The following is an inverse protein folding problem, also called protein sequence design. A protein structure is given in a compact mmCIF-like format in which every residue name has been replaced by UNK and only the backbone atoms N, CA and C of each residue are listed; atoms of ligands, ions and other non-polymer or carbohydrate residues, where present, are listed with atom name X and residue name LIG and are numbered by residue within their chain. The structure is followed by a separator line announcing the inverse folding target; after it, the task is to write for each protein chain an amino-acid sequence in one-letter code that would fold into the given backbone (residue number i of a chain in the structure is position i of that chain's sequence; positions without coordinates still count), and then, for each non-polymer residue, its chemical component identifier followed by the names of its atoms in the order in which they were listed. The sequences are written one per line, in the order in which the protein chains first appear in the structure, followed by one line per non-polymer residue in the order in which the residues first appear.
data_IF_290594508999
#
_entry.id   IF_290594508999
#
_cell.length_a   1.000
_cell.length_b   1.000
_cell.length_c   1.000
_cell.angle_alpha   90.00
_cell.angle_beta   90.00
_cell.angle_gamma   90.00
#
_symmetry.space_group_name_H-M   'P 1'
#
loop_
_entity.id
_entity.type
_entity.pdbx_description
1 polymer ?
#
# COMPACT_ATOMS: atom_id res chain seq x y z
N UNK A 1 1.77 -3.33 -8.32
CA UNK A 1 0.85 -2.44 -9.01
C UNK A 1 -0.56 -2.28 -9.05
N UNK A 2 -1.19 -3.40 -8.70
CA UNK A 2 -2.94 -3.15 -8.75
C UNK A 2 -3.67 -2.08 -7.69
N UNK A 3 -3.03 -2.24 -6.38
CA UNK A 3 -3.07 -1.11 -5.24
C UNK A 3 -2.42 0.21 -5.71
N UNK A 4 -1.94 0.44 -6.73
CA UNK A 4 -1.36 1.79 -6.70
C UNK A 4 -1.86 2.63 -6.91
N UNK A 5 -3.03 2.61 -7.83
CA UNK A 5 -4.19 3.48 -8.02
C UNK A 5 -3.61 4.58 -8.81
N UNK A 6 -2.98 4.54 -10.03
CA UNK A 6 -2.46 5.70 -10.79
C UNK A 6 -3.83 7.05 -11.25
N UNK A 7 -2.85 7.86 -11.62
CA UNK A 7 -3.33 8.71 -12.61
C UNK A 7 -4.45 8.74 -13.43
N UNK A 8 -4.82 8.08 -13.98
CA UNK A 8 -5.42 7.19 -15.22
C UNK A 8 -6.08 6.38 -14.98
N UNK A 9 -6.32 5.71 -12.88
CA UNK A 9 -7.34 5.03 -12.44
C UNK A 9 -7.88 5.56 -11.61
N UNK A 10 -9.27 5.22 -11.07
CA UNK A 10 -9.87 5.09 -9.77
C UNK A 10 -9.10 5.79 -8.65
N UNK A 11 -8.92 6.47 -8.07
CA UNK A 11 -8.32 6.42 -6.57
C UNK A 11 -8.82 5.63 -5.72
N UNK A 12 -8.31 5.46 -3.93
CA UNK A 12 -7.93 4.16 -3.54
C UNK A 12 -9.64 4.11 -3.42
N UNK A 13 -10.19 5.12 -2.86
CA UNK A 13 -11.75 5.28 -2.57
C UNK A 13 -12.57 4.83 -3.53
N UNK A 14 -12.57 5.13 -4.94
CA UNK A 14 -13.21 4.66 -6.30
C UNK A 14 -12.92 3.02 -6.31
N UNK A 15 -11.30 2.63 -6.38
CA UNK A 15 -11.71 1.28 -6.51
C UNK A 15 -12.02 0.68 -5.12
N UNK A 16 -12.81 0.99 -4.54
CA UNK A 16 -13.62 0.13 -3.63
C UNK A 16 -14.80 0.38 -3.98
N UNK A 17 -15.10 1.53 -5.14
CA UNK A 17 -16.44 1.30 -5.39
C UNK A 17 -17.12 0.46 -6.74
N UNK A 18 -15.19 0.26 -7.12
CA UNK A 18 -15.45 -0.99 -8.73
C UNK A 18 -15.63 -2.17 -8.10
N UNK A 19 -15.12 -2.29 -6.62
CA UNK A 19 -14.73 -3.93 -6.03
C UNK A 19 -16.74 -3.68 -6.01
N UNK A 20 -17.24 -2.84 -5.29
CA UNK A 20 -18.32 -3.12 -4.47
C UNK A 20 -19.25 -3.13 -5.56
N UNK A 21 -19.50 -2.54 -6.77
CA UNK A 21 -20.16 -2.74 -7.77
C UNK A 21 -20.13 -4.42 -8.07
N UNK A 22 -18.88 -5.01 -8.08
CA UNK A 22 -18.52 -6.44 -8.76
C UNK A 22 -19.11 -7.59 -8.04
N UNK A 23 -19.34 -6.97 -6.30
CA UNK A 23 -20.24 -7.57 -5.40
C UNK A 23 -21.32 -7.80 -5.64
N UNK A 24 -21.59 -6.55 -5.78
CA UNK A 24 -23.07 -5.69 -5.91
C UNK A 24 -24.27 -7.17 -6.97
N UNK A 25 -22.80 -6.98 -8.25
CA UNK A 25 -23.14 -7.78 -9.48
C UNK A 25 -23.77 -9.61 -9.18
N UNK A 26 -22.16 -10.08 -8.23
CA UNK A 26 -22.33 -11.21 -8.20
C UNK A 26 -23.38 -11.28 -7.29
N UNK A 27 -23.92 -10.79 -6.25
CA UNK A 27 -25.19 -11.18 -5.36
C UNK A 27 -26.42 -10.82 -6.13
N UNK A 28 -26.74 -10.58 -7.49
CA UNK A 28 -28.18 -10.11 -7.74
C UNK A 28 -28.19 -11.75 -8.83
N UNK A 29 -29.83 -11.75 -8.72
CA UNK A 29 -30.26 -11.01 -8.39
C UNK A 29 -31.09 -11.66 -6.99
N UNK A 30 -31.76 -11.04 -6.20
CA UNK A 30 -31.93 -10.83 -4.93
C UNK A 30 -31.12 -10.46 -3.35
N UNK A 31 -31.10 -9.33 -3.83
CA UNK A 31 -30.28 -8.16 -3.05
C UNK A 31 -30.92 -8.17 -1.73
N UNK A 32 -30.04 -8.09 -0.83
CA UNK A 32 -30.73 -7.99 0.41
C UNK A 32 -29.31 -7.26 1.68
N UNK A 33 -30.17 -6.03 1.63
CA UNK A 33 -29.09 -5.21 3.02
C UNK A 33 -29.28 -6.01 4.00
N UNK A 34 -27.74 -5.86 4.87
CA UNK A 34 -27.38 -7.29 5.63
C UNK A 34 -27.23 -8.46 5.48
N UNK A 35 -28.01 -8.82 4.39
CA UNK A 35 -27.31 -9.91 3.92
C UNK A 35 -28.98 -10.91 4.51
N UNK A 36 -29.57 -10.54 5.49
CA UNK A 36 -31.01 -11.18 6.25
C UNK A 36 -32.17 -10.12 5.56
N UNK A 37 -31.91 -9.27 5.55
CA UNK A 37 -33.05 -7.93 5.49
C UNK A 37 -33.91 -7.94 3.60
N UNK A 38 -35.16 -7.44 4.23
CA UNK A 38 -36.05 -7.74 2.68
C UNK A 38 -35.27 -7.46 1.33
N UNK A 39 -35.68 -8.25 0.71
CA UNK A 39 -35.63 -7.89 -0.55
C UNK A 39 -35.49 -6.56 -1.55
N UNK A 40 -34.62 -5.90 -1.96
CA UNK A 40 -34.72 -4.93 -1.96
C UNK A 40 -33.98 -4.74 -4.11
N UNK A 41 -34.84 -3.77 -5.03
CA UNK A 41 -34.68 -3.38 -5.78
C UNK A 41 -32.96 -2.96 -6.00
N UNK A 42 -32.52 -2.88 -7.29
CA UNK A 42 -31.25 -2.74 -7.71
C UNK A 42 -30.97 -0.93 -7.35
N UNK A 43 -31.99 -0.15 -7.66
CA UNK A 43 -32.32 1.16 -7.00
C UNK A 43 -31.49 2.01 -5.91
N UNK A 44 -32.60 0.83 -5.07
CA UNK A 44 -32.65 0.89 -3.29
C UNK A 44 -31.12 0.41 -3.03
N UNK A 45 -30.98 -0.47 -3.42
CA UNK A 45 -29.36 -1.54 -3.29
C UNK A 45 -28.39 -0.60 -3.47
N UNK A 46 -28.35 0.35 -4.68
CA UNK A 46 -26.87 1.14 -5.37
C UNK A 46 -26.92 2.50 -4.28
N UNK A 47 -28.48 3.46 -4.00
CA UNK A 47 -28.52 4.18 -3.36
C UNK A 47 -27.71 3.98 -1.58
N UNK A 48 -28.24 2.70 -1.08
CA UNK A 48 -28.00 2.44 0.25
C UNK A 48 -26.21 1.91 0.22
N UNK A 49 -25.60 1.63 -0.55
CA UNK A 49 -24.56 1.02 -1.23
C UNK A 49 -23.58 1.85 -0.86
N UNK A 50 -23.85 3.23 -1.88
CA UNK A 50 -23.04 4.41 -2.25
C UNK A 50 -22.78 5.16 -0.84
N UNK A 51 -24.38 5.29 -0.21
CA UNK A 51 -24.42 6.23 0.93
C UNK A 51 -23.70 5.83 1.70
N UNK A 52 -23.59 4.54 2.18
CA UNK A 52 -22.96 4.00 3.48
C UNK A 52 -21.08 3.96 3.05
N UNK A 53 -20.90 3.70 1.85
CA UNK A 53 -19.46 3.07 1.49
C UNK A 53 -18.84 4.69 0.91
N UNK A 54 -19.75 5.43 0.38
CA UNK A 54 -18.99 6.56 -0.18
C UNK A 54 -18.59 7.70 1.39
N UNK A 55 -19.72 7.52 2.08
CA UNK A 55 -19.80 8.11 3.95
C UNK A 55 -18.60 7.81 4.69
N UNK A 56 -18.14 6.21 4.66
CA UNK A 56 -17.25 5.41 5.18
C UNK A 56 -16.17 6.05 4.84
N UNK A 57 -15.92 6.01 3.84
CA UNK A 57 -14.32 6.56 2.64
C UNK A 57 -13.84 7.80 3.21
N UNK A 58 -15.23 9.01 2.97
CA UNK A 58 -15.25 10.04 3.27
C UNK A 58 -14.91 10.37 4.79
N UNK A 59 -15.18 9.55 5.55
CA UNK A 59 -14.93 9.99 6.86
C UNK A 59 -13.36 9.87 7.62
N UNK A 60 -12.97 8.40 6.52
CA UNK A 60 -11.88 7.95 6.40
C UNK A 60 -10.56 8.73 5.85
N UNK A 61 -10.95 9.65 5.34
CA UNK A 61 -10.80 10.42 4.41
C UNK A 61 -10.36 11.66 5.44
N UNK A 62 -11.14 12.66 6.00
CA UNK A 62 -11.07 13.48 6.87
C UNK A 62 -10.06 12.68 8.72
N UNK A 63 -10.20 11.86 8.60
CA UNK A 63 -9.53 11.25 9.72
C UNK A 63 -7.91 11.00 9.50
N UNK A 64 -7.71 10.33 8.02
CA UNK A 64 -6.54 10.21 7.78
C UNK A 64 -5.70 11.40 7.10
N UNK A 65 -6.13 12.68 6.91
CA UNK A 65 -5.69 13.58 6.42
C UNK A 65 -5.25 14.87 7.71
N UNK A 66 -6.83 14.69 8.69
CA UNK A 66 -6.30 14.94 10.32
C UNK A 66 -5.08 14.81 10.81
N UNK A 67 -4.90 13.47 10.82
CA UNK A 67 -3.55 12.93 11.04
C UNK A 67 -2.13 13.53 10.47
N UNK A 68 -2.28 13.15 9.11
CA UNK A 68 -1.54 13.23 8.59
C UNK A 68 -0.94 15.00 8.40
N UNK A 69 -1.96 16.03 9.06
CA UNK A 69 -2.04 17.30 9.01
C UNK A 69 -0.93 17.29 10.80
N UNK A 70 -1.72 16.99 11.50
CA UNK A 70 -1.27 16.83 12.78
C UNK A 70 0.48 16.31 13.69
N UNK A 71 0.92 14.98 12.04
CA UNK A 71 1.67 14.32 13.22
C UNK A 71 3.12 14.74 12.25
N UNK A 72 2.85 15.51 10.77
CA UNK A 72 3.77 15.25 10.16
C UNK A 72 4.67 14.46 9.59
N UNK A 73 4.10 13.20 9.52
CA UNK A 73 5.11 12.15 9.33
C UNK A 73 5.69 11.68 7.90
N UNK A 74 7.20 11.51 8.10
CA UNK A 74 8.20 11.69 7.33
C UNK A 74 7.73 10.23 5.99
N UNK A 75 8.49 10.42 5.19
CA UNK A 75 8.53 9.09 4.03
C UNK A 75 9.57 8.41 3.98
N UNK A 76 9.62 6.97 3.67
CA UNK A 76 10.49 5.98 3.84
C UNK A 76 11.94 6.91 3.07
N UNK A 77 11.75 6.97 1.79
CA UNK A 77 12.57 8.02 1.09
C UNK A 77 13.47 9.03 1.86
N UNK A 78 12.94 9.55 2.23
CA UNK A 78 13.59 10.59 3.24
C UNK A 78 14.27 10.40 4.12
N UNK A 79 13.41 9.38 5.04
CA UNK A 79 14.52 8.37 6.22
C UNK A 79 15.34 8.06 5.74
N UNK A 80 15.58 7.05 5.00
CA UNK A 80 16.79 6.32 4.25
C UNK A 80 17.86 6.99 3.82
N UNK A 81 17.48 8.11 3.27
CA UNK A 81 18.20 8.40 2.33
C UNK A 81 19.34 9.35 3.44
N UNK A 82 18.05 10.22 4.03
CA UNK A 82 19.19 10.94 5.19
C UNK A 82 20.11 10.15 6.44
N UNK A 83 19.57 9.23 6.53
CA UNK A 83 20.07 8.57 7.86
C UNK A 83 21.78 7.78 7.16
N UNK A 84 21.24 7.24 5.65
CA UNK A 84 21.92 6.62 5.31
C UNK A 84 23.51 7.71 4.84
N UNK A 85 23.02 8.92 4.58
CA UNK A 85 24.12 10.28 4.63
C UNK A 85 24.63 10.58 6.01
N UNK A 86 24.41 9.99 7.01
CA UNK A 86 25.28 10.17 8.64
C UNK A 86 26.16 9.13 8.27
N UNK A 87 25.83 7.86 7.93
CA UNK A 87 26.82 7.05 8.21
C UNK A 87 26.01 5.80 9.14
N UNK A 88 26.49 4.67 9.62
CA UNK A 88 26.74 3.61 10.35
C UNK A 88 26.06 3.91 12.25
N UNK A 89 25.32 3.73 12.41
CA UNK A 89 24.80 4.04 14.24
C UNK A 89 24.81 2.17 14.82
N UNK A 90 25.52 1.35 14.60
CA UNK A 90 25.48 -0.18 15.21
C UNK A 90 27.05 -0.18 15.76
N UNK A 91 28.32 0.26 15.13
CA UNK A 91 29.22 0.30 16.29
C UNK A 91 29.76 1.68 16.06
N UNK A 92 29.93 2.15 17.52
CA UNK A 92 30.57 3.67 18.09
C UNK A 92 32.07 3.49 17.21
N UNK A 93 33.03 2.68 17.38
CA UNK A 93 34.19 2.52 17.24
C UNK A 93 34.47 2.08 15.49
N UNK A 94 33.78 1.67 15.05
CA UNK A 94 33.40 1.49 13.75
C UNK A 94 34.13 3.17 12.73
N UNK A 95 34.23 2.85 11.04
CA UNK A 95 34.36 3.61 10.59
C UNK A 95 32.96 4.33 10.09
N UNK A 96 32.54 5.72 9.47
CA UNK A 96 31.70 6.21 9.58
C UNK A 96 30.59 6.41 10.66
N UNK A 97 31.22 6.25 11.59
CA UNK A 97 29.92 5.87 12.65
C UNK A 97 29.10 7.81 13.34
N UNK A 98 27.53 6.98 13.49
CA UNK A 98 26.95 8.48 13.62
C UNK A 98 25.88 7.57 14.56
N UNK A 99 25.64 8.26 15.49
CA UNK A 99 24.33 8.14 16.32
C UNK A 99 22.75 7.89 15.96
N UNK A 100 22.75 9.24 14.77
CA UNK A 100 21.81 9.00 14.37
C UNK A 100 21.78 8.67 12.44
N UNK A 101 22.52 7.53 12.33
CA UNK A 101 22.99 6.65 11.29
C UNK A 101 22.13 5.81 11.20
N UNK A 102 21.96 5.68 9.97
CA UNK A 102 21.10 3.51 9.62
C UNK A 102 22.52 2.95 10.25
N UNK A 103 21.10 1.72 10.88
CA UNK A 103 21.69 0.37 11.64
C UNK A 103 22.23 -0.44 10.43
N UNK A 104 23.00 -0.84 10.40
CA UNK A 104 24.03 -1.77 9.98
C UNK A 104 23.19 -3.10 10.64
N UNK A 105 22.52 -3.79 9.05
CA UNK A 105 22.08 -5.28 9.35
C UNK A 105 22.78 -6.03 8.36
N UNK A 106 23.69 -7.61 8.49
CA UNK A 106 24.36 -8.27 7.42
C UNK A 106 23.38 -8.45 6.39
N UNK A 107 23.47 -8.74 5.32
CA UNK A 107 23.09 -9.09 4.21
C UNK A 107 21.85 -8.03 3.93
N UNK A 108 21.80 -6.86 4.39
CA UNK A 108 20.65 -5.84 3.98
C UNK A 108 21.18 -4.00 3.89
N UNK A 109 21.82 -4.19 4.88
CA UNK A 109 22.66 -2.81 5.19
C UNK A 109 24.13 -3.01 5.86
N UNK A 110 24.63 -2.22 4.98
CA UNK A 110 26.73 -2.87 5.08
C UNK A 110 27.38 -1.85 4.63
N UNK A 111 28.30 -1.51 5.30
CA UNK A 111 29.01 -0.31 5.01
C UNK A 111 30.17 -1.07 3.64
N UNK A 112 30.23 0.31 2.79
CA UNK A 112 30.76 -0.60 1.63
C UNK A 112 32.52 -0.30 1.88
N UNK A 113 32.53 -1.37 1.76
CA UNK A 113 34.20 -1.73 2.53
C UNK A 113 35.16 -1.71 1.04
N UNK A 114 36.59 -1.80 1.55
CA UNK A 114 37.79 -1.96 -0.06
C UNK A 114 37.68 -3.65 -0.49
N UNK A 115 37.42 -4.27 0.32
CA UNK A 115 37.16 -5.83 0.15
C UNK A 115 35.53 -5.64 -0.63
N UNK A 116 34.83 -5.42 -0.28
CA UNK A 116 33.57 -5.11 -0.83
C UNK A 116 33.35 -4.98 -2.58
N UNK A 117 34.36 -3.54 -2.91
CA UNK A 117 34.44 -3.33 -3.90
C UNK A 117 35.59 -3.70 -4.81
N UNK A 118 35.84 -4.72 -4.35
CA UNK A 118 37.44 -5.34 -5.31
C UNK A 118 36.87 -5.82 -6.11
N UNK A 119 37.77 -6.37 -7.48
CA UNK A 119 36.79 -6.95 -8.60
C UNK A 119 36.46 -8.59 -8.31
N UNK A 120 35.36 -8.75 -8.35
CA UNK A 120 34.60 -9.89 -8.04
C UNK A 120 33.72 -9.69 -6.58
N UNK A 121 34.06 -8.63 -6.09
CA UNK A 121 33.11 -8.55 -4.69
C UNK A 121 31.92 -8.17 -5.12
N UNK A 122 30.98 -8.34 -4.05
CA UNK A 122 29.45 -7.99 -3.79
C UNK A 122 29.00 -6.63 -4.16
N UNK A 123 29.72 -5.77 -4.08
CA UNK A 123 29.45 -4.38 -3.79
C UNK A 123 30.44 -3.42 -4.99
N UNK A 124 31.13 -4.48 -5.90
CA UNK A 124 32.12 -3.93 -7.33
C UNK A 124 31.12 -2.21 -7.82
N UNK A 125 30.03 -2.52 -7.78
CA UNK A 125 29.46 -1.52 -8.73
C UNK A 125 29.29 -0.26 -7.70
N UNK A 126 29.50 -0.50 -6.58
CA UNK A 126 30.10 0.89 -5.64
C UNK A 126 31.16 1.42 -5.54
N UNK A 127 32.35 0.87 -6.47
CA UNK A 127 33.73 1.44 -6.25
C UNK A 127 33.77 2.95 -6.14
N UNK A 128 34.55 3.60 -5.46
CA UNK A 128 34.64 4.96 -4.90
C UNK A 128 34.08 5.39 -3.70
N UNK A 129 32.84 4.52 -3.44
CA UNK A 129 32.01 5.33 -2.15
C UNK A 129 32.43 4.56 -0.65
N UNK A 130 33.94 3.83 -0.81
CA UNK A 130 34.33 3.38 0.58
C UNK A 130 34.03 4.00 1.70
N UNK A 131 33.41 3.36 2.84
CA UNK A 131 32.76 3.62 4.14
C UNK A 131 31.80 4.66 3.99
N UNK A 132 30.94 4.18 2.86
CA UNK A 132 29.20 5.05 2.81
C UNK A 132 28.67 3.84 3.20
N UNK A 133 27.31 3.92 3.04
CA UNK A 133 26.44 2.89 3.36
C UNK A 133 25.62 2.22 2.34
N UNK A 134 25.68 0.94 1.98
CA UNK A 134 25.48 0.51 1.11
C UNK A 134 23.89 -0.61 1.53
N UNK A 135 22.85 -0.22 0.84
CA UNK A 135 21.36 -1.11 0.81
C UNK A 135 21.31 -2.03 -0.21
N UNK A 136 20.94 -3.31 0.31
CA UNK A 136 20.40 -4.41 -0.98
C UNK A 136 19.14 -4.34 -1.40
N UNK A 137 18.68 -3.23 -2.02
CA UNK A 137 17.30 -3.61 -2.64
C UNK A 137 17.05 -3.59 -3.97
N UNK A 138 15.63 -3.24 -4.20
CA UNK A 138 15.51 -3.44 -6.36
C UNK A 138 16.75 -1.99 -6.73
N UNK A 139 17.44 -2.29 -7.85
CA UNK A 139 18.35 -1.48 -8.22
C UNK A 139 17.61 0.14 -8.69
N UNK A 140 16.11 -0.22 -8.95
CA UNK A 140 15.52 1.44 -9.64
C UNK A 140 14.77 1.13 -10.67
N UNK A 141 14.23 2.22 -11.32
CA UNK A 141 13.34 1.91 -12.68
C UNK A 141 14.86 1.53 -13.62
N UNK A 142 14.34 0.69 -14.35
CA UNK A 142 15.31 -0.04 -15.51
C UNK A 142 15.07 1.26 -16.24
N UNK A 143 16.50 1.39 -17.59
CA UNK A 143 16.10 1.88 -18.83
C UNK A 143 15.25 1.79 -19.99
N UNK A 144 14.66 0.64 -20.16
CA UNK A 144 13.69 0.17 -20.33
C UNK A 144 12.76 -0.81 -20.09
N UNK A 145 11.71 0.13 -19.43
CA UNK A 145 10.39 -0.95 -18.17
C UNK A 145 9.57 -1.83 -19.13
N UNK A 146 9.51 -1.94 -20.62
CA UNK A 146 9.04 -2.58 -21.36
C UNK A 146 8.85 -3.87 -21.75
N UNK A 147 10.49 -4.50 -21.41
CA UNK A 147 11.41 -5.43 -21.49
C UNK A 147 12.71 -5.13 -20.51
N UNK A 148 12.71 -4.98 -19.94
CA UNK A 148 13.73 -4.95 -18.79
C UNK A 148 12.97 -4.93 -17.15
N UNK A 149 13.77 -5.97 -16.31
CA UNK A 149 12.99 -6.02 -15.00
C UNK A 149 14.37 -5.60 -14.31
N UNK A 150 14.53 -4.70 -13.08
CA UNK A 150 15.57 -4.15 -12.30
C UNK A 150 16.15 -5.60 -11.54
N UNK A 151 17.29 -5.71 -11.19
CA UNK A 151 17.17 -6.68 -10.32
C UNK A 151 17.35 -6.44 -8.58
N UNK A 152 17.55 -7.07 -7.94
CA UNK A 152 17.96 -7.18 -6.21
C UNK A 152 19.17 -6.59 -6.48
N UNK A 153 19.93 -5.63 -6.22
CA UNK A 153 21.36 -5.17 -5.59
C UNK A 153 21.82 -4.32 -4.52
N UNK A 154 23.35 -4.20 -4.08
CA UNK A 154 23.73 -3.03 -3.74
C UNK A 154 23.69 -2.25 -4.46
N UNK A 155 23.40 -0.94 -3.60
CA UNK A 155 22.93 0.58 -3.71
C UNK A 155 23.22 1.53 -2.89
N UNK A 156 23.77 2.58 -3.16
CA UNK A 156 24.32 3.79 -1.97
C UNK A 156 22.98 4.05 -1.69
N UNK A 157 22.89 3.92 -0.23
CA UNK A 157 21.37 4.07 0.53
C UNK A 157 21.39 5.94 0.10
N UNK A 158 22.16 7.07 0.00
CA UNK A 158 21.47 7.89 -0.34
C UNK A 158 20.54 8.25 -1.62
N UNK A 159 20.66 7.18 -2.51
CA UNK A 159 20.40 6.53 -3.95
C UNK A 159 19.17 6.10 -3.44
N UNK A 160 19.01 5.10 -3.03
CA UNK A 160 17.77 4.45 -2.83
C UNK A 160 16.31 4.84 -3.20
N UNK A 161 15.90 3.96 -4.39
CA UNK A 161 14.22 4.81 -4.27
C UNK A 161 13.29 3.55 -3.69
N UNK A 162 12.06 4.15 -4.18
CA UNK A 162 10.79 3.08 -3.47
C UNK A 162 10.20 2.26 -4.97
N UNK A 163 10.00 1.52 -4.92
CA UNK A 163 9.06 0.79 -6.28
C UNK A 163 7.93 1.60 -6.57
N UNK A 164 8.27 2.07 -7.82
CA UNK A 164 7.29 2.72 -8.04
C UNK A 164 7.57 3.66 -9.78
N UNK A 165 6.73 4.31 -10.30
CA UNK A 165 6.72 4.74 -11.43
C UNK A 165 7.97 6.39 -11.14
N UNK A 166 8.80 6.27 -12.43
CA UNK A 166 9.39 7.25 -12.28
C UNK A 166 8.81 8.70 -12.56
N UNK A 167 7.59 8.70 -13.08
CA UNK A 167 6.87 10.09 -13.16
C UNK A 167 5.69 10.25 -12.27
N UNK A 168 5.59 8.77 -11.74
CA UNK A 168 4.31 8.85 -10.32
C UNK A 168 4.93 8.52 -8.95
N UNK A 169 5.82 9.71 -8.83
CA UNK A 169 6.91 9.45 -7.17
C UNK A 169 5.44 9.54 -5.95
N UNK A 170 6.73 8.94 -5.09
CA UNK A 170 6.26 9.25 -3.66
C UNK A 170 4.95 10.35 -3.43
N UNK A 171 3.70 10.15 -2.88
CA UNK A 171 2.88 11.24 -2.91
C UNK A 171 3.03 12.63 -2.27
N UNK A 172 2.66 13.60 -2.37
CA UNK A 172 3.34 14.69 -1.79
C UNK A 172 2.57 15.25 -0.69
N UNK A 173 2.47 14.19 0.29
CA UNK A 173 1.69 14.31 1.36
C UNK A 173 2.24 13.32 2.45
N UNK A 174 2.12 13.80 3.65
CA UNK A 174 2.75 12.53 4.92
C UNK A 174 2.70 11.81 4.85
N UNK A 175 3.55 10.67 5.62
CA UNK A 175 3.77 9.49 5.53
C UNK A 175 2.49 9.18 6.55
N UNK A 176 2.63 9.53 7.46
CA UNK A 176 1.35 8.81 9.06
C UNK A 176 0.22 9.99 9.01
N UNK A 177 -0.89 9.02 8.53
CA UNK A 177 -1.25 7.23 8.52
C UNK A 177 -1.50 7.31 7.34
N UNK A 178 -1.16 6.01 6.43
CA UNK A 178 -1.68 5.40 5.22
C UNK A 178 -2.44 5.36 4.58
N UNK A 179 -3.54 6.43 3.69
CA UNK A 179 -4.28 6.68 3.49
C UNK A 179 -5.04 5.36 2.65
N UNK A 180 -4.21 4.53 1.67
CA UNK A 180 -4.90 3.28 1.07
C UNK A 180 -5.13 2.33 2.30
N UNK A 181 -4.52 2.20 3.52
CA UNK A 181 -5.16 0.90 4.13
C UNK A 181 -6.30 2.03 5.29
N UNK A 182 -6.50 3.31 5.57
CA UNK A 182 -7.69 3.47 6.10
C UNK A 182 -8.46 3.60 5.05
N UNK A 183 -9.03 3.97 4.12
CA UNK A 183 -9.68 4.03 2.71
C UNK A 183 -10.38 2.10 3.07
N UNK A 184 -9.15 1.18 2.54
CA UNK A 184 -9.47 -0.09 2.72
C UNK A 184 -10.10 -0.59 3.37
N UNK A 185 -9.40 -0.36 4.45
CA UNK A 185 -10.27 -1.06 6.18
C UNK A 185 -11.76 -0.07 6.25
N UNK A 186 -12.11 0.87 6.21
CA UNK A 186 -13.19 1.63 6.03
C UNK A 186 -14.47 0.81 5.22
N UNK A 187 -14.02 0.52 4.12
CA UNK A 187 -14.02 0.21 2.80
C UNK A 187 -15.17 -1.19 2.72
N UNK A 188 -13.89 -2.34 3.60
CA UNK A 188 -14.30 -3.73 4.03
C UNK A 188 -15.53 -3.76 5.02
N UNK A 189 -14.89 -2.94 6.27
CA UNK A 189 -16.43 -2.96 7.75
C UNK A 189 -17.91 -2.45 6.65
N UNK A 190 -18.05 -1.70 5.42
CA UNK A 190 -19.27 -1.30 4.98
C UNK A 190 -19.62 -2.55 4.11
N UNK A 191 -18.71 -3.50 3.47
CA UNK A 191 -19.11 -4.02 2.17
C UNK A 191 -19.61 -5.69 3.48
N UNK A 192 -18.78 -5.66 3.95
CA UNK A 192 -18.76 -7.09 5.12
C UNK A 192 -20.61 -6.80 6.07
N UNK A 193 -21.06 -5.56 6.28
CA UNK A 193 -22.00 -4.71 7.05
C UNK A 193 -23.51 -4.96 5.98
N UNK A 194 -22.93 -4.71 4.38
CA UNK A 194 -24.26 -4.42 4.06
C UNK A 194 -24.41 -5.76 3.40
N UNK A 195 -23.37 -6.50 2.92
CA UNK A 195 -23.84 -8.32 2.46
C UNK A 195 -23.91 -9.20 3.33
N UNK A 196 -23.95 -8.73 4.58
CA UNK A 196 -23.88 -9.42 5.72
C UNK A 196 -22.91 -10.81 5.81
N UNK A 197 -21.84 -10.55 5.33
CA UNK A 197 -21.02 -11.58 5.45
C UNK A 197 -19.52 -10.80 5.07
N UNK A 198 -18.40 -11.28 6.00
CA UNK A 198 -17.23 -10.82 5.66
C UNK A 198 -16.42 -11.26 4.14
N UNK A 199 -16.98 -12.61 3.73
CA UNK A 199 -16.37 -13.21 2.62
C UNK A 199 -17.16 -12.65 1.53
N UNK A 200 -16.01 -12.99 -0.05
CA UNK A 200 -16.62 -12.40 -1.09
C UNK A 200 -17.76 -13.15 -1.37
N UNK A 201 -18.76 -12.39 -2.57
CA UNK A 201 -19.62 -13.38 -2.97
C UNK A 201 -19.06 -14.99 -3.32
N UNK A 202 -19.47 -16.40 -2.97
CA UNK A 202 -19.11 -17.71 -3.31
C UNK A 202 -17.64 -18.16 -2.35
N UNK A 203 -17.11 -17.05 -1.30
CA UNK A 203 -16.33 -17.50 -0.80
C UNK A 203 -15.02 -17.39 -1.08
N UNK A 204 -14.80 -16.60 -2.38
CA UNK A 204 -13.18 -16.29 -3.07
C UNK A 204 -13.35 -14.99 -4.10
N UNK A 205 -12.38 -14.07 -4.57
CA UNK A 205 -12.69 -13.40 -5.24
C UNK A 205 -11.11 -13.03 -5.78
N UNK A 206 -11.06 -13.21 -7.16
CA UNK A 206 -10.09 -13.61 -8.09
C UNK A 206 -9.63 -12.46 -8.86
N UNK A 207 -8.23 -12.11 -8.88
CA UNK A 207 -8.32 -10.92 -9.99
C UNK A 207 -6.64 -11.32 -10.62
N UNK A 208 -7.17 -11.38 -12.13
CA UNK A 208 -5.80 -11.75 -12.83
C UNK A 208 -4.83 -10.79 -13.17
N UNK A 209 -3.77 -10.72 -13.27
CA UNK A 209 -3.06 -9.90 -13.47
C UNK A 209 -2.27 -10.52 -14.38
N UNK A 210 -2.49 -9.90 -15.71
CA UNK A 210 -2.16 -10.55 -17.30
C UNK A 210 -0.37 -10.63 -17.40
N UNK A 211 0.16 -11.73 -17.61
CA UNK A 211 1.76 -11.90 -18.21
C UNK A 211 1.97 -10.36 -18.80
N UNK A 212 3.13 -9.60 -18.47
CA UNK A 212 3.95 -7.75 -18.99
C UNK A 212 2.67 -6.91 -18.95
N UNK A 213 2.37 -7.09 -18.43
CA UNK A 213 1.08 -5.93 -17.54
C UNK A 213 1.49 -4.89 -16.50
N UNK A 214 2.91 -4.99 -15.84
CA UNK A 214 3.62 -4.41 -15.09
C UNK A 214 3.78 -3.13 -15.97
N UNK A 215 4.08 -1.57 -15.18
CA UNK A 215 4.07 -0.71 -15.80
C UNK A 215 5.62 -0.24 -15.15
N UNK A 216 6.18 -0.77 -14.47
CA UNK A 216 7.64 0.08 -13.28
C UNK A 216 8.47 -0.91 -14.21
N UNK A 217 8.55 -1.84 -14.39
CA UNK A 217 9.12 -2.70 -15.07
C UNK A 217 8.62 -3.90 -15.76
N UNK A 218 9.56 -4.72 -16.88
CA UNK A 218 8.86 -6.29 -17.52
C UNK A 218 8.69 -7.13 -16.50
N UNK A 219 7.22 -7.46 -16.78
CA UNK A 219 6.57 -8.06 -15.75
C UNK A 219 4.81 -8.10 -15.81
N UNK A 220 4.16 -9.02 -15.25
CA UNK A 220 4.87 -10.27 -14.45
C UNK A 220 5.58 -11.41 -15.56
N UNK A 221 5.85 -11.95 -15.57
CA UNK A 221 6.69 -13.29 -15.97
C UNK A 221 5.67 -14.23 -16.80
N UNK A 222 4.76 -14.59 -16.29
CA UNK A 222 3.21 -15.32 -16.27
C UNK A 222 2.13 -14.08 -15.61
N UNK A 223 0.83 -15.15 -15.93
CA UNK A 223 -0.20 -14.71 -15.02
C UNK A 223 -0.25 -14.70 -13.71
N UNK A 224 -0.15 -13.61 -13.20
CA UNK A 224 -0.71 -14.18 -11.87
C UNK A 224 -2.02 -13.11 -11.50
N UNK A 225 -2.15 -14.37 -10.23
CA UNK A 225 -3.79 -14.64 -9.73
C UNK A 225 -3.93 -14.06 -8.43
N UNK A 226 -4.57 -12.97 -8.07
CA UNK A 226 -4.65 -11.94 -6.77
C UNK A 226 -5.57 -12.62 -6.13
N UNK A 227 -5.96 -13.31 -5.20
CA UNK A 227 -7.09 -14.12 -4.37
C UNK A 227 -7.17 -13.72 -3.18
N UNK A 228 -8.70 -13.56 -3.36
CA UNK A 228 -8.84 -13.00 -1.72
C UNK A 228 -10.43 -13.38 -1.02
N UNK A 229 -10.39 -14.38 0.38
CA UNK A 229 -11.51 -14.72 0.73
C UNK A 229 -12.88 -13.67 1.50
N UNK A 230 -11.99 -12.94 1.81
CA UNK A 230 -12.56 -11.85 2.90
C UNK A 230 -12.23 -10.57 2.39
N UNK A 231 -13.36 -9.34 2.48
CA UNK A 231 -13.22 -7.66 2.26
C UNK A 231 -11.77 -7.29 2.73
N UNK A 232 -11.91 -7.91 4.23
CA UNK A 232 -10.71 -7.50 4.89
C UNK A 232 -9.47 -8.39 4.57
N UNK A 233 -8.99 -9.52 3.98
CA UNK A 233 -7.96 -9.87 3.15
C UNK A 233 -7.54 -8.91 1.85
N UNK A 234 -8.62 -8.41 1.08
CA UNK A 234 -8.12 -7.41 -0.04
C UNK A 234 -7.75 -6.20 0.64
N UNK A 235 -8.32 -5.68 1.92
CA UNK A 235 -8.23 -4.59 2.74
C UNK A 235 -6.26 -4.73 2.73
N UNK A 236 -6.23 -5.90 3.42
CA UNK A 236 -5.11 -5.72 4.53
C UNK A 236 -4.20 -5.94 3.11
N UNK A 237 -3.88 -6.48 2.03
CA UNK A 237 -3.37 -6.78 0.83
C UNK A 237 -2.79 -4.92 0.75
N UNK A 238 -3.84 -4.12 0.18
CA UNK A 238 -3.70 -3.22 0.12
C UNK A 238 -3.39 -2.12 0.78
N UNK A 239 -3.44 -2.45 1.70
CA UNK A 239 -2.50 -2.02 3.10
C UNK A 239 -1.16 -2.04 3.24
N UNK A 240 -0.65 -3.78 2.69
CA UNK A 240 0.69 -4.13 2.55
C UNK A 240 1.56 -3.82 1.63
N UNK A 241 0.61 -3.34 0.40
CA UNK A 241 1.01 -3.30 -1.15
C UNK A 241 1.48 -1.95 -0.71
N UNK A 242 1.78 -0.85 0.42
CA UNK A 242 2.28 0.46 0.43
C UNK A 242 3.51 0.09 1.17
N UNK A 243 4.36 -0.79 1.89
CA UNK A 243 4.93 -1.68 2.36
C UNK A 243 6.05 -1.85 1.05
N UNK A 244 5.66 -3.11 0.22
CA UNK A 244 6.14 -3.95 -0.78
C UNK A 244 6.45 -2.30 -1.86
N UNK A 245 5.50 -1.08 -1.88
CA UNK A 245 5.71 -0.11 -2.90
C UNK A 245 6.82 0.99 -2.12
N UNK A 246 7.40 0.46 -1.21
CA UNK A 246 8.68 1.48 0.14
C UNK A 246 7.68 2.51 -0.06
N UNK A 247 6.76 2.92 0.18
CA UNK A 247 6.31 4.92 0.77
C UNK A 247 5.36 4.50 1.78
N UNK A 248 5.45 3.75 2.39
CA UNK A 248 4.98 3.51 4.12
C UNK A 248 5.72 2.99 5.05
N UNK A 249 5.61 3.01 6.28
CA UNK A 249 6.10 2.45 7.25
C UNK A 249 5.22 1.39 8.09
N UNK A 250 5.50 0.38 8.50
CA UNK A 250 4.34 -0.39 9.33
C UNK A 250 3.15 -0.13 10.21
N UNK A 251 4.15 0.95 10.94
CA UNK A 251 3.05 1.69 12.00
C UNK A 251 2.32 2.54 10.78
N UNK A 252 2.68 2.87 9.92
CA UNK A 252 1.62 4.22 9.20
C UNK A 252 0.33 3.13 8.50
N UNK A 253 0.36 1.69 8.05
CA UNK A 253 -0.62 1.12 7.33
C UNK A 253 -1.17 0.60 8.98
N UNK A 254 -0.43 0.05 9.82
CA UNK A 254 -1.64 -0.94 11.27
C UNK A 254 -2.33 0.16 11.52
N UNK A 255 -2.24 1.51 11.65
CA UNK A 255 -2.62 2.44 12.38
C UNK A 255 -3.87 2.82 11.48
N UNK A 256 -3.49 3.17 10.14
CA UNK A 256 -4.24 3.37 9.08
C UNK A 256 -5.61 2.26 9.09
N UNK A 257 -5.16 0.69 9.39
CA UNK A 257 -6.42 -0.14 9.08
C UNK A 257 -7.05 0.15 10.71
N UNK A 258 -6.32 0.39 11.71
CA UNK A 258 -7.54 0.65 12.83
C UNK A 258 -8.27 1.75 12.55
N UNK A 259 -7.72 2.52 12.52
CA UNK A 259 -8.42 4.19 12.32
C UNK A 259 -9.33 4.07 11.15
N UNK A 260 -9.67 3.06 9.92
CA UNK A 260 -10.24 3.05 8.91
C UNK A 260 -11.64 2.02 9.39
N UNK A 261 -10.99 1.19 10.30
CA UNK A 261 -11.98 -0.08 10.98
C UNK A 261 -13.13 0.88 11.80
N UNK A 262 -12.66 1.61 12.58
CA UNK A 262 -13.85 2.46 13.38
C UNK A 262 -14.46 3.44 12.59
N UNK A 263 -13.86 4.32 11.29
CA UNK A 263 -14.63 5.21 10.48
C UNK A 263 -15.85 3.98 9.46
N UNK A 264 -15.25 2.81 8.98
CA UNK A 264 -16.19 2.13 8.58
C UNK A 264 -17.38 1.59 9.29
N UNK A 265 -17.10 1.02 10.64
CA UNK A 265 -18.13 0.87 11.61
C UNK A 265 -18.98 1.43 12.07
N UNK A 266 -18.76 3.37 12.22
CA UNK A 266 -19.16 4.12 12.66
C UNK A 266 -20.16 4.72 11.29
N UNK A 267 -19.77 4.59 10.17
CA UNK A 267 -20.50 4.78 9.07
C UNK A 267 -21.76 3.77 8.89
N UNK A 268 -21.15 2.69 8.90
CA UNK A 268 -22.03 1.68 8.88
C UNK A 268 -23.33 2.18 9.76
N UNK A 269 -23.23 2.16 11.07
CA UNK A 269 -24.62 2.50 12.37
C UNK A 269 -24.89 3.19 11.51
N UNK A 270 -24.30 4.62 11.01
CA UNK A 270 -24.95 5.62 10.99
C UNK A 270 -25.98 5.82 9.35
N UNK A 271 -25.70 4.85 8.82
CA UNK A 271 -26.12 4.49 7.44
C UNK A 271 -27.82 3.68 7.77
N UNK A 272 -27.88 2.55 8.74
CA UNK A 272 -28.68 1.79 9.19
C UNK A 272 -29.46 2.91 9.80
N UNK A 273 -29.39 3.85 10.49
CA UNK A 273 -30.12 4.66 11.31
C UNK A 273 -30.77 5.85 9.55
N UNK A 274 -30.26 6.28 8.56
CA UNK A 274 -31.03 6.56 7.47
C UNK A 274 -31.98 5.66 7.01
N UNK A 275 -31.05 4.14 6.80
CA UNK A 275 -32.55 3.26 6.03
C UNK A 275 -33.40 3.34 6.92
N UNK A 276 -33.52 3.43 8.07
CA UNK A 276 -34.48 3.25 8.95
C UNK A 276 -35.42 4.87 9.18
N UNK A 277 -34.93 5.66 8.74
CA UNK A 277 -35.81 7.01 8.48
C UNK A 277 -35.61 7.81 9.87
N UNK A 278 -34.25 7.44 10.21
CA UNK A 278 -33.78 8.35 11.69
C UNK A 278 -32.28 8.76 11.61
#
# INVERSE_FOLDING_TARGET
EFWADGPSSETPPGHWNVIANSVSDRLAPNLRVGGTGPAVDRLQWDVKLYLALNGAVHDAAIAAWGLKGRYDGIRPISMIRYLASLGQSSDPTGPSYNKEGLPLVPGLIELITREGTADGGPMKALAGHESEIAVRAWQGNPADPKTQASPVAWILGTAWVPYQLATFVTPSFQGYVSGHSTFSRAAAEVLTGITGSEYFPGGLSEWTVKQGSFRIEAGPSADVILQWATYYDAADQAGQSRLYGGIHVQADDFTGRVVGSTCGKDAWLLAQRYYAGR
#
